data_IF_929209359152
#
_entry.id   IF_929209359152
#
_cell.length_a   1.000
_cell.length_b   1.000
_cell.length_c   1.000
_cell.angle_alpha   90.00
_cell.angle_beta   90.00
_cell.angle_gamma   90.00
#
_symmetry.space_group_name_H-M   'P 1'
#
loop_
_entity.id
_entity.type
_entity.pdbx_description
1 polymer ?
#
# COMPACT_ATOMS: atom_id res chain seq x y z
N UNK A 1 -1.37 22.62 0.95
CA UNK A 1 -2.35 21.48 0.75
C UNK A 1 -2.79 20.57 1.54
N UNK A 2 -3.61 20.35 1.97
CA UNK A 2 -3.85 19.09 3.06
C UNK A 2 -4.13 17.92 1.74
N UNK A 3 -3.66 16.75 2.18
CA UNK A 3 -4.17 15.46 0.86
C UNK A 3 -4.48 14.29 2.02
N UNK A 4 -5.01 13.73 1.14
CA UNK A 4 -5.47 12.40 1.55
C UNK A 4 -4.74 11.19 1.28
N UNK A 5 -4.38 10.19 1.57
CA UNK A 5 -4.19 8.64 1.18
C UNK A 5 -5.48 7.98 1.14
N UNK A 6 -5.38 7.44 -0.41
CA UNK A 6 -6.60 6.10 -0.48
C UNK A 6 -5.59 5.05 -0.95
N UNK A 7 -6.38 3.92 -0.53
CA UNK A 7 -5.90 2.49 -0.60
C UNK A 7 -7.02 1.84 -2.09
N UNK A 8 -6.66 1.39 -2.59
CA UNK A 8 -7.09 0.37 -4.00
C UNK A 8 -6.63 -0.81 -3.89
N UNK A 9 -7.31 -1.97 -3.60
CA UNK A 9 -6.90 -2.93 -3.20
C UNK A 9 -7.84 -4.35 -4.55
N UNK A 10 -7.16 -4.53 -5.70
CA UNK A 10 -8.19 -5.66 -6.46
C UNK A 10 -8.80 -4.62 -7.14
N UNK A 11 -8.63 -3.38 -7.22
CA UNK A 11 -10.05 -2.24 -8.31
C UNK A 11 -11.15 -1.85 -6.91
N UNK A 12 -10.88 -2.47 -5.54
CA UNK A 12 -12.37 -1.98 -4.60
C UNK A 12 -11.33 -1.25 -3.65
N UNK A 13 -11.90 0.05 -3.11
CA UNK A 13 -11.21 0.91 -2.31
C UNK A 13 -11.49 0.49 -0.95
N UNK A 14 -10.46 1.23 -0.06
CA UNK A 14 -11.11 1.02 1.58
C UNK A 14 -12.16 1.72 1.77
N UNK A 15 -12.58 1.46 2.83
CA UNK A 15 -13.62 2.81 3.34
C UNK A 15 -13.30 3.71 4.66
N UNK A 16 -11.74 3.32 4.24
CA UNK A 16 -11.02 4.56 5.61
C UNK A 16 -9.95 5.35 4.25
N UNK A 17 -9.79 6.77 4.92
CA UNK A 17 -8.32 7.41 4.08
C UNK A 17 -7.92 7.60 5.34
N UNK A 18 -6.41 7.77 4.67
CA UNK A 18 -5.53 8.11 5.65
C UNK A 18 -5.06 9.38 5.27
N UNK A 19 -3.83 10.29 6.37
CA UNK A 19 -3.27 11.44 6.32
C UNK A 19 -2.02 11.23 5.91
N UNK A 20 -1.54 10.12 6.14
CA UNK A 20 0.19 9.81 5.38
C UNK A 20 0.33 8.69 4.84
N UNK A 21 1.15 8.75 3.84
CA UNK A 21 1.27 7.02 3.10
C UNK A 21 1.91 6.17 4.04
N UNK A 22 2.58 6.87 4.87
CA UNK A 22 3.03 5.16 5.99
C UNK A 22 1.87 4.49 6.43
N UNK A 23 1.12 5.56 7.20
CA UNK A 23 -0.23 4.72 7.96
C UNK A 23 -0.66 4.02 7.43
N UNK A 24 -1.38 4.31 5.51
CA UNK A 24 -1.95 3.40 4.48
C UNK A 24 -1.43 2.15 4.09
N UNK A 25 0.43 2.67 3.87
CA UNK A 25 1.58 1.18 3.97
C UNK A 25 1.05 0.39 5.28
N UNK A 26 1.36 0.96 6.81
CA UNK A 26 0.76 -0.08 8.34
C UNK A 26 -0.39 -0.74 8.17
N UNK A 27 -1.69 -0.31 7.55
CA UNK A 27 -2.77 -0.70 7.03
C UNK A 27 -2.53 -2.00 6.30
N UNK A 28 -2.32 -2.35 5.20
CA UNK A 28 -2.14 -2.94 3.94
C UNK A 28 -0.72 -4.01 4.29
N UNK A 29 0.21 -3.11 5.32
CA UNK A 29 0.77 -4.46 5.51
C UNK A 29 0.33 -5.75 6.90
N UNK A 30 -0.25 -4.74 7.72
CA UNK A 30 -1.30 -5.21 8.48
C UNK A 30 -2.48 -6.16 8.44
N UNK A 31 -3.22 -5.82 7.39
CA UNK A 31 -4.08 -6.73 6.52
C UNK A 31 -3.62 -8.09 5.79
N UNK A 32 -2.51 -8.12 5.44
CA UNK A 32 -1.98 -8.89 4.68
C UNK A 32 -0.77 -9.75 5.56
N UNK A 33 -0.79 -9.54 6.94
CA UNK A 33 0.36 -9.74 7.36
C UNK A 33 1.14 -11.31 7.46
N UNK A 34 0.00 -12.16 7.33
CA UNK A 34 -0.12 -13.75 7.24
C UNK A 34 0.82 -13.97 5.90
N UNK A 35 0.06 -13.40 4.41
CA UNK A 35 0.43 -14.07 3.06
C UNK A 35 2.17 -13.34 3.32
N UNK A 36 2.55 -12.17 4.23
CA UNK A 36 3.83 -11.75 4.09
C UNK A 36 4.42 -12.56 4.83
N UNK A 37 4.50 -12.95 6.10
CA UNK A 37 5.06 -13.87 6.82
C UNK A 37 4.89 -15.50 6.21
N UNK A 38 4.24 -16.21 5.30
CA UNK A 38 3.99 -17.41 4.23
C UNK A 38 5.43 -16.94 3.91
N UNK A 39 5.28 -16.13 2.78
CA UNK A 39 6.39 -15.97 1.76
C UNK A 39 7.90 -15.43 2.25
N UNK A 40 7.87 -14.90 3.35
CA UNK A 40 9.41 -14.46 4.41
C UNK A 40 9.90 -15.92 4.87
N UNK A 41 8.88 -16.77 4.89
CA UNK A 41 9.25 -17.92 5.40
C UNK A 41 9.83 -18.75 3.87
N UNK A 42 8.90 -18.55 3.04
CA UNK A 42 9.28 -19.53 1.02
C UNK A 42 11.06 -18.89 1.13
N UNK A 43 10.50 -17.81 1.15
CA UNK A 43 11.97 -16.93 0.72
C UNK A 43 13.44 -17.09 1.49
N UNK A 44 13.32 -17.64 2.72
CA UNK A 44 14.14 -18.59 3.63
C UNK A 44 14.99 -16.96 4.03
N UNK A 45 14.86 -15.80 4.40
CA UNK A 45 14.99 -14.17 4.45
C UNK A 45 15.55 -13.91 3.45
N UNK A 46 15.28 -14.17 2.13
CA UNK A 46 16.18 -13.06 0.50
C UNK A 46 14.82 -12.45 0.20
N UNK A 47 15.15 -11.37 -0.04
CA UNK A 47 14.03 -10.52 -0.62
C UNK A 47 12.45 -11.63 -1.28
N UNK A 48 11.75 -11.15 -0.86
CA UNK A 48 10.33 -11.91 -1.55
C UNK A 48 9.95 -10.31 -2.58
N UNK A 49 9.65 -11.18 -3.49
CA UNK A 49 8.71 -10.09 -4.88
C UNK A 49 8.05 -9.79 -4.32
N UNK A 50 7.67 -8.71 -3.07
CA UNK A 50 6.75 -8.24 -2.74
C UNK A 50 7.12 -6.35 -2.22
N UNK A 51 6.92 -5.73 -3.12
CA UNK A 51 7.25 -3.81 -3.60
C UNK A 51 6.58 -3.71 -2.17
N UNK A 52 6.26 -4.01 -1.36
CA UNK A 52 6.16 -3.07 0.49
C UNK A 52 6.66 -2.26 0.87
N UNK A 53 7.82 -2.27 0.74
CA UNK A 53 9.52 -0.97 1.29
C UNK A 53 9.11 0.35 0.06
N UNK A 54 8.14 0.34 -1.02
CA UNK A 54 8.14 1.17 -2.09
C UNK A 54 8.60 2.81 -1.61
N UNK A 55 9.28 3.43 -1.75
CA UNK A 55 8.66 4.69 -1.60
C UNK A 55 7.53 5.26 -1.89
N UNK A 56 6.81 6.30 -1.19
CA UNK A 56 5.36 7.28 -2.07
C UNK A 56 6.74 7.79 -3.23
N UNK A 57 5.64 7.47 -4.44
CA UNK A 57 6.11 8.38 -5.68
C UNK A 57 5.02 9.98 -5.50
N UNK A 58 6.15 10.49 -5.29
CA UNK A 58 5.71 12.07 -5.09
C UNK A 58 5.53 12.79 -6.29
N UNK A 59 5.89 12.41 -7.52
CA UNK A 59 5.48 12.70 -8.55
C UNK A 59 4.22 13.14 -9.29
N UNK A 60 3.69 11.07 -9.41
CA UNK A 60 2.61 11.05 -9.78
C UNK A 60 1.68 10.75 -8.35
N UNK A 61 1.87 10.90 -7.83
CA UNK A 61 0.83 10.48 -6.21
C UNK A 61 0.10 9.12 -5.75
N UNK A 62 0.83 8.50 -7.01
CA UNK A 62 0.23 6.93 -7.20
C UNK A 62 1.31 5.76 -6.89
N UNK A 63 1.08 5.00 -5.66
CA UNK A 63 2.01 4.32 -5.52
C UNK A 63 1.39 3.07 -5.70
N UNK A 64 2.46 1.73 -6.13
CA UNK A 64 1.84 0.64 -6.43
C UNK A 64 3.00 -0.66 -5.42
N UNK A 65 1.80 -1.13 -4.42
CA UNK A 65 2.47 -2.30 -3.77
C UNK A 65 1.42 -3.47 -4.48
N UNK A 66 2.92 -4.52 -4.28
CA UNK A 66 2.44 -6.00 -4.56
C UNK A 66 2.50 -6.35 -3.22
N UNK A 67 1.46 -7.33 -3.40
CA UNK A 67 1.76 -8.89 -1.85
C UNK A 67 1.38 -10.14 -3.00
N UNK A 68 2.10 -11.15 -2.74
CA UNK A 68 1.58 -12.19 -3.39
C UNK A 68 0.50 -13.11 -3.52
N UNK A 69 0.02 -14.19 -4.40
CA UNK A 69 -1.54 -14.33 -4.88
C UNK A 69 -1.90 -13.08 -5.48
N UNK A 70 -1.65 -12.70 -6.44
CA UNK A 70 -2.31 -11.32 -6.82
C UNK A 70 -2.97 -10.66 -6.51
N UNK A 71 -2.19 -9.67 -4.89
CA UNK A 71 -2.89 -8.78 -4.67
C UNK A 71 -2.10 -7.54 -4.98
N UNK A 72 -2.82 -7.34 -5.68
CA UNK A 72 -2.64 -5.30 -6.53
C UNK A 72 -2.50 -4.40 -5.67
N UNK A 73 -2.05 -3.59 -4.83
CA UNK A 73 -2.55 -2.48 -4.33
C UNK A 73 -1.99 -0.83 -4.51
N UNK A 74 -2.76 -0.45 -4.58
CA UNK A 74 -3.11 1.16 -4.97
C UNK A 74 -2.71 2.19 -4.13
N UNK A 75 -1.89 3.17 -3.56
CA UNK A 75 -1.86 4.08 -2.76
C UNK A 75 -2.17 5.48 -3.51
N UNK A 76 -3.34 6.36 -3.39
CA UNK A 76 -3.27 7.33 -4.41
C UNK A 76 -3.15 8.52 -3.26
N UNK A 77 -2.55 9.47 -2.88
CA UNK A 77 -2.50 10.83 -2.75
C UNK A 77 -2.98 11.96 -3.61
N UNK A 78 -4.20 12.14 -2.60
CA UNK A 78 -5.52 12.71 -3.36
C UNK A 78 -5.49 14.40 -2.93
N UNK A 79 -5.66 15.54 -3.47
CA UNK A 79 -5.59 16.96 -2.76
C UNK A 79 -6.97 17.07 -1.75
N UNK A 80 -6.99 17.14 -0.79
CA UNK A 80 -8.56 18.17 -0.33
C UNK A 80 -8.28 19.41 -0.50
N UNK A 81 -9.15 19.69 -1.65
CA UNK A 81 -10.06 20.84 -2.10
C UNK A 81 -11.10 21.83 -0.69
N UNK A 82 -10.61 22.43 -0.67
CA UNK A 82 -11.60 23.57 0.07
C UNK A 82 -12.27 24.62 -0.46
N UNK A 83 -13.70 24.59 -0.70
CA UNK A 83 -14.23 24.71 -1.55
C UNK A 83 -14.97 26.40 -0.57
#
# INVERSE_FOLDING_TARGET
>A
MNAVYVIIENGEPYNVVYQTFESAVAVVKAKHKETIDEQLKEAEGYPICSDLDTPEDKITGKTYLYVEKEIYIYIYKLPVLAF
#
